data_IF_655259954597
#
_entry.id   IF_655259954597
#
_cell.length_a   1.000
_cell.length_b   1.000
_cell.length_c   1.000
_cell.angle_alpha   90.00
_cell.angle_beta   90.00
_cell.angle_gamma   90.00
#
_symmetry.space_group_name_H-M   'P 1'
#
loop_
_entity.id
_entity.type
_entity.pdbx_description
1 polymer ?
#
# COMPACT_ATOMS: atom_id res chain seq x y z
N UNK A 1 12.01 18.21 6.19
CA UNK A 1 10.99 18.09 4.77
C UNK A 1 11.02 16.16 4.53
N UNK A 2 10.30 15.42 4.44
CA UNK A 2 9.92 14.57 3.86
C UNK A 2 9.59 14.10 2.64
N UNK A 3 10.43 13.03 1.67
CA UNK A 3 10.08 13.29 0.59
C UNK A 3 9.57 12.19 0.29
N UNK A 4 8.59 11.75 -0.74
CA UNK A 4 8.14 10.19 -0.97
C UNK A 4 9.17 9.84 -2.51
N UNK A 5 9.58 9.01 -2.50
CA UNK A 5 10.69 8.52 -3.39
C UNK A 5 10.09 7.10 -4.06
N UNK A 6 10.24 6.86 -4.94
CA UNK A 6 10.19 5.79 -6.11
C UNK A 6 11.55 5.28 -5.94
N UNK A 7 11.65 3.86 -6.02
CA UNK A 7 12.68 3.20 -6.59
C UNK A 7 12.74 1.43 -7.71
N UNK A 8 13.03 2.37 -8.67
CA UNK A 8 12.54 0.55 -9.85
C UNK A 8 13.62 0.30 -10.12
N UNK A 9 13.37 -1.10 -10.41
CA UNK A 9 14.13 -2.47 -10.14
C UNK A 9 15.34 -2.22 -11.23
N UNK A 10 15.49 -1.08 -12.11
CA UNK A 10 16.71 -1.10 -13.17
C UNK A 10 17.27 -0.10 -12.34
N UNK A 11 17.06 0.21 -11.20
CA UNK A 11 18.02 1.45 -11.08
C UNK A 11 18.77 0.75 -9.79
N UNK A 12 20.56 2.09 -9.20
CA UNK A 12 21.31 1.31 -8.56
C UNK A 12 19.83 1.52 -7.06
N UNK A 13 19.63 2.43 -6.31
CA UNK A 13 18.70 2.30 -5.66
C UNK A 13 18.13 1.70 -5.05
N UNK A 14 17.64 0.78 -5.99
CA UNK A 14 16.34 -0.25 -5.70
C UNK A 14 16.97 -1.48 -5.13
N UNK A 15 18.36 -1.86 -5.38
CA UNK A 15 19.17 -2.64 -4.67
C UNK A 15 19.39 -2.22 -3.08
N UNK A 16 20.16 -1.06 -3.26
CA UNK A 16 20.09 -0.41 -1.48
C UNK A 16 18.53 -0.32 -0.22
N UNK A 17 17.56 -0.28 -1.49
CA UNK A 17 16.32 -0.41 -0.14
C UNK A 17 15.92 -1.88 -0.32
N UNK A 18 16.32 -2.78 -1.39
CA UNK A 18 16.40 -4.87 -0.88
C UNK A 18 16.93 -4.73 -0.19
N UNK A 19 18.02 -4.21 0.00
CA UNK A 19 19.38 -4.52 1.14
C UNK A 19 18.90 -4.86 2.55
N UNK A 20 18.48 -3.10 2.70
CA UNK A 20 17.66 -2.48 3.85
C UNK A 20 16.70 -3.17 4.44
N UNK A 21 15.63 -3.67 3.57
CA UNK A 21 14.09 -4.75 4.06
C UNK A 21 14.99 -5.46 4.36
N UNK A 22 15.98 -6.45 3.79
CA UNK A 22 16.60 -7.77 3.99
C UNK A 22 16.97 -7.47 5.38
N UNK A 23 17.88 -6.38 5.84
CA UNK A 23 18.75 -6.43 7.03
C UNK A 23 17.42 -6.18 8.07
N UNK A 24 16.16 -5.58 7.79
CA UNK A 24 15.12 -5.39 8.67
C UNK A 24 14.51 -6.64 8.91
N UNK A 25 14.19 -7.17 7.93
CA UNK A 25 13.51 -8.62 8.21
C UNK A 25 14.70 -9.85 9.16
N UNK A 26 16.15 -9.45 8.77
CA UNK A 26 16.53 -10.39 9.41
C UNK A 26 16.85 -9.94 10.98
N UNK A 27 16.90 -8.98 11.09
CA UNK A 27 17.08 -8.13 12.88
C UNK A 27 15.88 -8.65 13.19
N UNK A 28 14.56 -8.48 12.78
CA UNK A 28 13.19 -8.37 13.28
C UNK A 28 12.92 -10.09 13.63
N UNK A 29 13.09 -10.78 12.47
CA UNK A 29 12.34 -12.22 12.39
C UNK A 29 13.05 -12.99 12.78
N UNK A 30 14.52 -12.88 12.50
CA UNK A 30 15.95 -13.74 11.97
C UNK A 30 15.42 -14.38 10.79
N UNK A 31 14.96 -13.95 9.56
CA UNK A 31 14.11 -13.83 7.55
C UNK A 31 15.05 -13.25 7.35
N UNK A 32 15.14 -14.16 5.95
CA UNK A 32 16.12 -13.42 4.79
C UNK A 32 14.96 -14.05 3.54
N UNK A 33 13.88 -13.37 3.71
CA UNK A 33 13.26 -13.88 1.92
C UNK A 33 13.98 -12.46 1.46
N UNK A 34 13.92 -12.64 -0.10
CA UNK A 34 14.59 -11.75 -1.41
C UNK A 34 13.33 -11.29 -1.65
N UNK A 35 12.69 -9.99 -1.02
CA UNK A 35 12.00 -9.05 -1.72
C UNK A 35 12.29 -9.06 -3.23
N UNK A 36 11.22 -9.39 -4.41
CA UNK A 36 11.28 -8.87 -5.14
C UNK A 36 10.09 -7.95 -5.83
N UNK A 37 9.76 -6.84 -5.06
CA UNK A 37 8.49 -6.27 -5.70
C UNK A 37 9.05 -5.81 -7.38
N UNK A 38 7.84 -4.85 -7.87
CA UNK A 38 8.17 -4.05 -8.95
C UNK A 38 8.56 -2.27 -9.10
N UNK A 39 8.33 -2.19 -7.73
CA UNK A 39 8.80 -1.23 -7.44
C UNK A 39 8.91 -0.68 -5.87
N UNK A 40 9.82 0.00 -5.57
CA UNK A 40 9.87 0.24 -3.95
C UNK A 40 9.31 1.96 -3.87
N UNK A 41 9.19 2.04 -3.04
CA UNK A 41 8.23 2.88 -2.37
C UNK A 41 8.95 3.53 -0.84
N UNK A 42 10.09 4.69 -0.80
CA UNK A 42 10.18 4.85 0.69
C UNK A 42 10.23 6.78 1.09
N UNK A 43 9.98 7.13 2.38
CA UNK A 43 9.48 7.82 2.75
C UNK A 43 11.17 8.37 3.40
N UNK A 44 11.96 9.24 2.49
CA UNK A 44 13.09 9.71 2.98
C UNK A 44 13.17 11.02 3.13
N UNK A 45 14.56 11.72 3.74
CA UNK A 45 14.86 12.88 4.01
C UNK A 45 15.06 13.76 2.58
N UNK A 46 15.13 14.79 3.05
CA UNK A 46 15.05 15.91 1.95
C UNK A 46 16.36 15.79 0.90
N UNK A 47 17.58 15.14 1.21
CA UNK A 47 18.57 14.59 0.06
C UNK A 47 17.98 13.54 -0.79
N UNK A 48 16.73 12.89 -0.60
CA UNK A 48 16.35 11.60 -1.25
C UNK A 48 16.91 10.40 -1.12
N UNK A 49 18.28 10.26 -0.27
CA UNK A 49 18.90 8.97 -0.16
C UNK A 49 17.95 7.91 0.36
N UNK A 50 18.39 6.69 0.21
CA UNK A 50 17.60 5.70 0.42
C UNK A 50 18.37 4.54 1.65
N UNK A 51 17.60 4.46 2.35
CA UNK A 51 16.60 3.60 2.77
C UNK A 51 15.34 4.58 3.19
N UNK A 52 16.08 6.27 3.81
CA UNK A 52 15.03 6.77 4.59
C UNK A 52 14.15 6.25 5.99
N UNK A 53 13.14 6.65 6.18
CA UNK A 53 12.83 6.45 7.42
C UNK A 53 11.75 5.49 7.37
N UNK A 54 10.89 4.51 6.12
CA UNK A 54 10.39 3.91 5.87
C UNK A 54 10.35 3.54 4.73
N UNK A 55 9.86 2.11 3.96
CA UNK A 55 9.66 1.57 2.67
C UNK A 55 8.86 1.09 2.82
N UNK A 56 8.01 0.72 1.77
CA UNK A 56 7.35 -0.13 0.72
C UNK A 56 7.32 -0.88 -0.29
N UNK A 57 6.95 -2.07 -1.26
CA UNK A 57 7.47 -2.54 -1.95
C UNK A 57 5.83 -2.70 -2.40
N UNK A 58 5.43 -2.24 -4.21
CA UNK A 58 4.62 -2.52 -4.79
C UNK A 58 4.74 -3.59 -6.09
N UNK A 59 4.07 -4.74 -5.97
CA UNK A 59 3.70 -5.34 -7.03
C UNK A 59 2.56 -5.61 -7.77
N UNK A 60 2.73 -5.40 -8.85
CA UNK A 60 1.18 -5.37 -9.95
C UNK A 60 0.38 -6.25 -10.03
N UNK A 61 -0.62 -6.58 -10.21
CA UNK A 61 -1.36 -7.92 -10.06
C UNK A 61 -0.95 -8.32 -11.98
N UNK A 62 -0.91 -7.44 -12.88
CA UNK A 62 -0.49 -7.17 -14.05
C UNK A 62 0.82 -8.12 -14.61
N UNK A 63 1.45 -7.69 -13.57
CA UNK A 63 3.44 -8.37 -13.78
C UNK A 63 3.55 -9.92 -13.27
N UNK A 64 2.32 -10.62 -12.54
CA UNK A 64 2.23 -11.84 -12.75
C UNK A 64 1.19 -12.39 -11.42
N UNK A 65 1.30 -13.45 -10.80
CA UNK A 65 0.59 -13.82 -9.80
C UNK A 65 1.30 -13.26 -8.30
N UNK A 66 0.29 -12.60 -7.54
CA UNK A 66 0.97 -12.10 -6.14
C UNK A 66 1.63 -12.64 -5.22
N UNK A 67 2.05 -12.36 -4.50
CA UNK A 67 2.64 -13.36 -3.32
C UNK A 67 1.85 -13.84 -2.23
N UNK A 68 0.44 -12.52 -2.25
CA UNK A 68 -0.27 -13.30 -1.01
C UNK A 68 -1.47 -14.18 -1.76
N UNK A 69 -1.63 -14.33 -3.05
CA UNK A 69 -2.28 -15.43 -3.84
C UNK A 69 -2.02 -16.98 -3.36
N UNK A 70 -0.59 -16.97 -2.88
CA UNK A 70 -0.44 -18.06 -2.63
C UNK A 70 -1.30 -18.60 -1.27
N UNK A 71 -2.06 -18.03 -0.54
CA UNK A 71 -2.60 -17.92 0.33
C UNK A 71 -4.14 -18.44 0.25
N UNK A 72 -4.39 -18.04 -1.18
CA UNK A 72 -5.90 -18.26 -1.02
C UNK A 72 -6.48 -19.44 -2.34
N UNK A 73 -7.57 -19.98 -1.85
CA UNK A 73 -8.03 -20.61 -2.76
C UNK A 73 -8.52 -20.51 -4.40
N UNK A 74 -8.16 -18.86 -4.21
CA UNK A 74 -9.14 -18.13 -5.83
C UNK A 74 -8.14 -17.07 -6.00
N UNK A 75 -8.05 -16.77 -7.02
CA UNK A 75 -7.30 -15.50 -7.44
C UNK A 75 -8.10 -14.07 -7.05
N UNK A 76 -7.33 -13.41 -6.87
CA UNK A 76 -8.25 -11.75 -6.51
C UNK A 76 -9.00 -10.93 -7.54
N UNK A 77 -8.57 -11.22 -8.59
CA UNK A 77 -9.35 -10.77 -9.66
C UNK A 77 -10.66 -11.54 -9.63
N UNK A 78 -10.68 -13.19 -9.55
CA UNK A 78 -11.96 -13.88 -9.44
C UNK A 78 -12.98 -13.47 -8.89
N UNK A 79 -12.35 -13.49 -7.40
CA UNK A 79 -13.13 -12.94 -5.93
C UNK A 79 -13.47 -11.97 -6.00
N UNK A 80 -12.90 -10.93 -6.64
CA UNK A 80 -13.46 -9.37 -6.30
C UNK A 80 -14.17 -8.93 -7.98
N UNK A 81 -13.86 -9.39 -8.47
CA UNK A 81 -14.73 -9.46 -10.07
C UNK A 81 -13.66 -7.89 -10.56
N UNK A 82 -12.62 -8.00 -10.36
CA UNK A 82 -11.86 -6.69 -10.64
C UNK A 82 -10.47 -7.27 -11.40
N UNK A 83 -10.63 -6.34 -12.96
CA UNK A 83 -9.49 -6.48 -14.16
C UNK A 83 -8.30 -7.00 -13.23
N UNK A 84 -7.09 -7.34 -13.36
CA UNK A 84 -6.32 -7.65 -12.87
C UNK A 84 -5.47 -6.53 -12.86
N UNK A 85 -5.01 -5.60 -13.86
CA UNK A 85 -3.91 -4.32 -14.02
C UNK A 85 -4.59 -3.47 -12.81
N UNK A 86 -5.62 -3.21 -11.90
CA UNK A 86 -6.17 -2.70 -11.10
C UNK A 86 -6.12 -3.27 -9.69
N UNK A 87 -5.31 -4.88 -9.67
CA UNK A 87 -4.93 -4.91 -8.58
C UNK A 87 -3.34 -4.49 -8.49
N UNK A 88 -3.13 -4.16 -6.90
CA UNK A 88 -1.70 -3.68 -6.57
C UNK A 88 -1.78 -4.95 -4.85
N UNK A 89 0.05 -5.61 -5.25
CA UNK A 89 -0.07 -6.08 -3.82
C UNK A 89 1.02 -5.12 -2.92
N UNK A 90 0.90 -4.26 -1.92
CA UNK A 90 2.11 -4.07 -0.97
C UNK A 90 2.36 -5.28 -0.02
N UNK A 91 3.95 -5.18 0.13
CA UNK A 91 4.31 -5.98 0.47
C UNK A 91 5.80 -5.22 0.88
N UNK A 92 7.05 -6.02 1.48
CA UNK A 92 8.56 -5.91 1.71
C UNK A 92 8.15 -4.51 2.84
N UNK A 93 7.46 -4.69 3.50
CA UNK A 93 7.32 -3.15 4.58
C UNK A 93 8.29 -3.06 5.38
N UNK A 94 8.93 -2.37 5.57
CA UNK A 94 9.78 -1.75 6.58
C UNK A 94 9.88 -0.25 7.37
N UNK A 95 10.17 -0.44 8.55
CA UNK A 95 10.58 1.03 8.98
C UNK A 95 11.55 1.08 9.68
N UNK A 96 12.20 2.01 9.77
CA UNK A 96 14.18 2.07 10.11
C UNK A 96 14.03 2.94 11.33
N UNK A 97 13.22 3.79 11.05
CA UNK A 97 13.35 4.69 12.76
C UNK A 97 11.43 4.20 13.60
N UNK A 98 11.50 3.88 14.25
CA UNK A 98 10.99 3.14 15.30
C UNK A 98 9.88 4.88 15.78
N UNK A 99 8.91 4.61 15.99
CA UNK A 99 8.04 5.77 16.81
C UNK A 99 7.70 6.38 15.78
N UNK A 100 8.16 7.14 15.04
CA UNK A 100 7.86 8.16 13.85
C UNK A 100 6.48 8.68 13.35
N UNK A 101 5.95 7.52 13.04
CA UNK A 101 5.27 7.42 12.41
C UNK A 101 5.22 7.16 10.77
N UNK A 102 6.47 6.92 10.55
CA UNK A 102 6.68 7.24 8.86
C UNK A 102 6.07 6.04 7.91
N UNK A 103 5.93 5.07 8.47
CA UNK A 103 5.45 3.96 8.12
C UNK A 103 3.82 4.06 7.76
N UNK A 104 3.49 4.15 8.45
CA UNK A 104 1.79 4.75 8.66
C UNK A 104 1.89 6.00 7.74
N UNK A 105 2.25 6.90 7.90
CA UNK A 105 2.22 8.20 7.09
C UNK A 105 2.60 7.45 5.24
N UNK A 106 3.44 6.60 5.18
CA UNK A 106 3.83 6.31 3.60
C UNK A 106 2.19 5.20 3.21
N UNK A 107 1.91 4.25 4.16
CA UNK A 107 1.43 3.31 3.63
C UNK A 107 -0.19 4.59 3.43
N UNK A 108 -0.70 5.43 4.36
CA UNK A 108 -1.70 6.05 3.70
C UNK A 108 -1.31 6.91 2.14
N UNK A 109 -0.06 7.39 2.34
CA UNK A 109 0.41 8.20 0.83
C UNK A 109 -0.09 6.96 -0.03
N UNK A 110 0.62 6.25 -0.01
CA UNK A 110 0.69 4.69 -0.99
C UNK A 110 -0.61 4.71 -1.76
N UNK A 111 -1.61 4.16 -0.49
CA UNK A 111 -3.00 4.03 -0.69
C UNK A 111 -3.79 5.01 -1.53
N UNK A 112 -3.57 6.12 -1.27
CA UNK A 112 -4.05 7.39 -1.66
C UNK A 112 -3.80 7.51 -3.45
N UNK A 113 -2.10 7.14 -3.13
CA UNK A 113 -2.09 7.15 -5.02
C UNK A 113 -2.46 6.12 -5.69
N UNK A 114 -2.22 5.49 -5.01
CA UNK A 114 -3.17 4.17 -6.32
C UNK A 114 -4.74 4.26 -6.53
N UNK A 115 -5.25 4.81 -5.52
CA UNK A 115 -6.72 5.05 -5.45
C UNK A 115 -6.83 5.80 -6.76
N UNK A 116 -6.08 6.62 -6.61
CA UNK A 116 -5.64 8.24 -8.00
C UNK A 116 -5.27 7.64 -8.80
N UNK A 117 -4.54 6.62 -9.14
CA UNK A 117 -4.16 5.85 -10.33
C UNK A 117 -5.05 4.88 -11.25
N UNK A 118 -6.34 5.05 -10.10
CA UNK A 118 -7.39 3.76 -10.54
C UNK A 118 -6.67 2.49 -10.64
N UNK A 119 -6.69 2.08 -9.71
CA UNK A 119 -6.30 0.83 -8.95
C UNK A 119 -7.50 0.61 -7.95
N UNK A 120 -8.56 -0.62 -7.94
CA UNK A 120 -9.33 -0.83 -7.55
C UNK A 120 -9.52 -1.48 -6.25
N UNK A 121 -8.38 -2.49 -5.72
CA UNK A 121 -8.12 -3.35 -5.04
C UNK A 121 -6.62 -3.37 -4.51
N UNK A 122 -6.67 -3.29 -3.33
CA UNK A 122 -5.27 -3.42 -2.72
C UNK A 122 -4.93 -4.57 -2.18
N UNK A 123 -3.78 -5.56 -1.97
CA UNK A 123 -3.74 -6.89 -0.63
C UNK A 123 -2.73 -6.44 -0.26
N UNK A 124 -2.62 -6.88 0.91
CA UNK A 124 -1.32 -7.01 2.05
C UNK A 124 -1.30 -8.64 2.31
N UNK A 125 0.21 -8.91 2.85
CA UNK A 125 0.07 -9.86 3.99
C UNK A 125 0.52 -9.12 5.13
N UNK A 126 -0.19 -8.78 6.08
CA UNK A 126 0.21 -7.88 7.21
C UNK A 126 0.37 -8.37 8.56
N UNK A 127 1.25 -8.65 9.11
CA UNK A 127 1.54 -9.02 10.57
C UNK A 127 0.51 -8.09 11.55
N UNK A 128 0.35 -8.28 12.42
CA UNK A 128 -0.58 -7.90 13.79
C UNK A 128 -0.18 -6.45 13.67
N UNK A 129 0.83 -6.40 13.83
CA UNK A 129 1.29 -4.77 14.19
C UNK A 129 1.10 -3.76 12.52
N UNK A 130 1.10 -4.75 11.55
CA UNK A 130 0.56 -3.92 10.22
C UNK A 130 -1.01 -3.61 9.97
N UNK A 131 -1.52 -4.88 10.38
CA UNK A 131 -3.07 -4.27 10.90
C UNK A 131 -3.53 -3.16 11.59
N UNK A 132 -2.61 -3.21 13.05
CA UNK A 132 -2.91 -1.87 13.31
C UNK A 132 -2.37 -0.73 12.97
N UNK A 133 -1.95 -0.48 12.26
CA UNK A 133 -1.38 0.25 11.14
C UNK A 133 -2.45 0.83 10.61
N UNK A 134 -3.32 0.08 10.06
CA UNK A 134 -3.98 -0.05 8.54
C UNK A 134 -5.47 0.25 9.62
N UNK A 135 -5.65 -0.40 10.52
CA UNK A 135 -6.97 -0.01 11.47
C UNK A 135 -6.69 1.42 11.86
N UNK A 136 -5.77 2.92 11.64
CA UNK A 136 -5.40 3.61 12.00
C UNK A 136 -5.11 4.89 10.93
N UNK A 137 -5.73 4.32 9.79
CA UNK A 137 -6.20 4.86 7.74
C UNK A 137 -7.38 4.14 8.05
N UNK A 138 -8.24 5.26 7.22
CA UNK A 138 -9.73 5.46 6.67
C UNK A 138 -9.85 4.53 5.73
N UNK A 139 -9.74 2.99 5.83
CA UNK A 139 -9.60 1.97 4.74
C UNK A 139 -10.09 0.90 5.30
N UNK A 140 -11.44 0.44 4.52
CA UNK A 140 -12.27 -0.98 4.70
C UNK A 140 -11.08 -1.86 4.31
N UNK A 141 -11.32 -2.91 5.39
CA UNK A 141 -10.21 -4.06 5.30
C UNK A 141 -10.70 -5.26 5.34
N UNK A 142 -10.88 -6.14 3.84
CA UNK A 142 -11.74 -7.51 3.98
C UNK A 142 -10.68 -8.54 4.63
N UNK A 143 -10.64 -9.11 5.51
CA UNK A 143 -10.26 -10.18 6.00
C UNK A 143 -10.21 -11.72 5.19
N UNK A 144 -8.90 -11.71 4.58
CA UNK A 144 -8.90 -13.11 3.83
C UNK A 144 -8.62 -14.34 4.16
N UNK A 145 -8.30 -14.51 5.67
CA UNK A 145 -7.26 -15.76 6.05
C UNK A 145 -6.33 -15.44 6.68
N UNK A 146 -5.82 -16.37 7.21
CA UNK A 146 -4.61 -16.72 8.09
C UNK A 146 -3.78 -16.73 7.23
N UNK A 147 -2.51 -16.21 6.81
CA UNK A 147 -1.38 -16.58 5.21
C UNK A 147 -0.44 -17.94 5.87
N UNK A 148 -1.20 -18.89 6.09
CA UNK A 148 0.13 -20.07 6.54
C UNK A 148 1.03 -20.28 5.40
N UNK A 149 2.39 -20.96 6.55
CA UNK A 149 3.21 -20.95 6.21
C UNK A 149 3.63 -22.18 5.39
N UNK A 150 2.51 -23.03 5.54
CA UNK A 150 2.38 -24.75 4.35
C UNK A 150 2.18 -24.33 2.89
N UNK A 151 1.66 -23.38 2.37
CA UNK A 151 0.88 -22.71 1.35
C UNK A 151 2.14 -22.19 0.11
N UNK A 152 3.25 -21.59 0.89
CA UNK A 152 4.25 -20.62 0.47
C UNK A 152 4.89 -21.93 -0.34
N UNK A 153 4.98 -21.35 -1.96
CA UNK A 153 5.55 -22.45 -2.84
C UNK A 153 6.98 -22.64 -2.50
N UNK A 154 8.01 -21.42 -2.10
CA UNK A 154 8.82 -21.73 -1.89
C UNK A 154 9.77 -21.77 -0.53
N UNK A 155 9.70 -23.45 -0.31
CA UNK A 155 9.66 -23.80 0.74
C UNK A 155 11.22 -23.71 1.58
N UNK A 156 12.69 -23.49 0.57
CA UNK A 156 13.55 -22.97 1.09
C UNK A 156 14.33 -21.94 1.43
N UNK A 157 12.94 -21.03 1.37
CA UNK A 157 13.16 -19.43 1.96
C UNK A 157 13.03 -19.22 3.33
N UNK A 158 13.97 -19.38 4.24
CA UNK A 158 13.81 -18.50 5.20
C UNK A 158 13.45 -17.70 5.84
N UNK A 159 12.13 -17.86 6.96
CA UNK A 159 11.38 -16.90 7.44
C UNK A 159 11.41 -16.67 8.45
N UNK A 160 12.09 -17.26 9.56
CA UNK A 160 12.33 -16.93 10.61
C UNK A 160 11.36 -16.90 11.52
N UNK A 161 10.80 -16.15 12.58
CA UNK A 161 10.04 -15.84 13.07
C UNK A 161 8.89 -15.01 13.04
N UNK A 162 9.18 -15.10 10.89
CA UNK A 162 7.71 -13.55 10.71
C UNK A 162 6.21 -14.45 11.00
N UNK A 163 6.59 -16.02 10.60
CA UNK A 163 4.87 -16.42 10.73
C UNK A 163 4.36 -16.68 12.20
N UNK A 164 4.92 -17.09 13.07
CA UNK A 164 4.91 -16.72 14.57
C UNK A 164 4.25 -15.36 14.79
N UNK A 165 4.26 -14.25 13.80
CA UNK A 165 3.40 -13.11 13.86
C UNK A 165 1.86 -12.91 13.52
N UNK A 166 1.73 -14.61 13.50
CA UNK A 166 0.31 -14.56 12.70
C UNK A 166 -0.23 -13.49 11.74
N UNK A 167 0.80 -13.47 10.58
CA UNK A 167 0.16 -12.71 9.20
C UNK A 167 -0.95 -12.97 9.05
N UNK A 168 -2.07 -12.38 8.62
CA UNK A 168 -3.32 -12.29 7.79
C UNK A 168 -3.00 -11.80 6.09
N UNK A 169 -3.92 -12.39 5.12
CA UNK A 169 -4.36 -11.91 3.88
C UNK A 169 -5.37 -10.65 4.36
N UNK A 170 -4.83 -9.79 3.70
CA UNK A 170 -6.20 -8.34 4.09
C UNK A 170 -6.11 -7.75 2.55
N UNK A 171 -7.19 -7.58 2.36
CA UNK A 171 -7.26 -6.74 0.64
C UNK A 171 -8.07 -5.37 1.30
N UNK A 172 -8.10 -4.90 0.35
CA UNK A 172 -9.05 -2.96 0.62
C UNK A 172 -9.61 -3.06 -1.00
N UNK A 173 -10.52 -2.53 -0.92
CA UNK A 173 -11.21 -2.02 -1.68
C UNK A 173 -10.94 -0.53 -1.72
N UNK A 174 -10.44 0.00 -3.42
CA UNK A 174 -9.69 1.66 -2.72
C UNK A 174 -11.15 2.24 -4.39
N UNK A 175 -11.39 3.42 -3.66
CA UNK A 175 -12.21 4.32 -4.84
C UNK A 175 -11.27 5.76 -4.46
N UNK A 176 -11.18 6.02 -5.49
CA UNK A 176 -10.74 7.48 -5.78
C UNK A 176 -11.25 8.54 -4.71
N UNK A 177 -10.69 9.18 -3.64
CA UNK A 177 -10.95 10.40 -3.04
C UNK A 177 -11.70 10.94 -3.67
N UNK A 178 -13.76 11.04 -3.07
CA UNK A 178 -14.90 11.28 -4.27
C UNK A 178 -14.35 12.60 -5.44
N UNK A 179 -14.26 12.25 -6.26
CA UNK A 179 -14.30 13.64 -7.71
C UNK A 179 -15.16 14.26 -6.47
N UNK A 180 -14.85 15.77 -6.46
CA UNK A 180 -15.52 16.90 -6.24
C UNK A 180 -17.27 16.43 -6.92
N UNK A 181 -17.86 15.90 -6.27
CA UNK A 181 -19.65 15.87 -6.80
C UNK A 181 -19.71 17.60 -7.17
N UNK A 182 -19.79 18.00 -8.30
CA UNK A 182 -21.14 19.30 -8.52
C UNK A 182 -22.01 18.91 -7.44
N UNK A 183 -21.96 19.62 -6.39
CA UNK A 183 -23.34 19.79 -5.80
C UNK A 183 -23.43 21.39 -6.64
N UNK A 184 -24.86 21.27 -7.53
CA UNK A 184 -25.12 22.15 -8.15
C UNK A 184 -24.73 23.76 -7.38
N UNK A 185 -24.19 24.53 -7.78
CA UNK A 185 -24.15 25.78 -7.27
C UNK A 185 -25.43 25.86 -7.13
N UNK A 186 -26.37 26.30 -5.97
CA UNK A 186 -27.70 26.22 -6.47
C UNK A 186 -28.16 27.93 -6.60
N UNK A 187 -28.59 27.53 -7.85
CA UNK A 187 -29.14 28.47 -8.48
C UNK A 187 -29.55 29.77 -7.35
N UNK A 188 -28.80 30.82 -7.07
CA UNK A 188 -29.19 32.00 -6.80
C UNK A 188 -30.41 32.81 -7.65
N UNK A 189 -31.58 32.60 -7.59
CA UNK A 189 -32.21 33.53 -8.06
C UNK A 189 -31.75 35.02 -8.12
N UNK A 190 -31.52 35.72 -9.19
CA UNK A 190 -31.40 37.42 -8.89
C UNK A 190 -32.79 37.52 -8.43
N UNK A 191 -32.56 38.54 -7.16
CA UNK A 191 -33.53 39.60 -6.56
C UNK A 191 -33.69 40.95 -7.80
N UNK A 192 -35.33 40.78 -8.28
CA UNK A 192 -35.80 42.12 -8.80
C UNK A 192 -35.06 42.61 -7.92
N UNK A 193 -34.10 43.92 -8.52
CA UNK A 193 -34.01 45.33 -7.85
C UNK A 193 -35.36 45.65 -8.93
N UNK A 194 -36.59 46.27 -8.54
CA UNK A 194 -37.68 47.51 -8.40
C UNK A 194 -37.24 48.72 -9.19
N UNK A 195 -36.87 49.26 -10.17
CA UNK A 195 -36.62 50.99 -10.26
C UNK A 195 -37.73 51.96 -9.72
N UNK A 196 -37.55 52.15 -8.49
CA UNK A 196 -38.71 53.12 -7.79
C UNK A 196 -38.57 54.07 -9.06
N UNK A 197 -39.04 54.69 -9.68
CA UNK A 197 -39.59 55.90 -10.78
C UNK A 197 -40.76 56.77 -9.61
N UNK A 198 -40.33 57.88 -9.35
CA UNK A 198 -40.91 58.73 -8.95
C UNK A 198 -39.85 60.55 -8.99
N UNK A 199 -40.37 61.38 -9.67
CA UNK A 199 -41.47 62.23 -10.10
C UNK A 199 -40.99 63.49 -9.35
#
# INVERSE_FOLDING_TARGET
MYLVRNFYRDRPGYRCVQEAVRDNYLKHYGATPEPKPDLFVCLTQADGAAPGFACLGITYGDSGTLFSEQYLDESLDTSYAIGRARIAEIGAFASFQSGSGAGRYLLNTVLKTLALHNYGLVVLTATEQVRQILGQIDVSLDDLGQADHSRVKDQQVNWGTYYSQAPRVVASRLSPPMSWEHKPLGLVRPQNYALAASA
#
